data_IF_686784069592
#
_entry.id   IF_686784069592
#
_cell.length_a   1.000
_cell.length_b   1.000
_cell.length_c   1.000
_cell.angle_alpha   90.00
_cell.angle_beta   90.00
_cell.angle_gamma   90.00
#
_symmetry.space_group_name_H-M   'P 1'
#
loop_
_entity.id
_entity.type
_entity.pdbx_description
1 polymer ?
#
# COMPACT_ATOMS: atom_id res chain seq x y z
N UNK A 1 8.23 2.75 -11.02
CA UNK A 1 7.76 2.20 -9.47
C UNK A 1 6.44 1.34 -10.04
N UNK A 2 5.35 1.98 -10.74
CA UNK A 2 3.78 1.30 -10.59
C UNK A 2 3.97 -0.07 -11.87
N UNK A 3 4.58 0.11 -12.93
CA UNK A 3 5.13 -0.46 -14.15
C UNK A 3 5.61 -1.79 -13.87
N UNK A 4 6.71 -1.53 -12.37
CA UNK A 4 7.13 -2.78 -11.65
C UNK A 4 6.77 -3.53 -10.68
N UNK A 5 5.38 -2.78 -10.16
CA UNK A 5 4.84 -3.66 -9.08
C UNK A 5 3.71 -4.36 -10.16
N UNK A 6 3.23 -4.06 -11.18
CA UNK A 6 2.65 -4.60 -12.27
C UNK A 6 2.91 -5.95 -12.44
N UNK A 7 4.10 -5.73 -13.30
CA UNK A 7 5.05 -6.91 -13.64
C UNK A 7 5.28 -8.02 -12.41
N UNK A 8 5.48 -7.59 -11.75
CA UNK A 8 5.68 -8.51 -10.24
C UNK A 8 4.41 -9.50 -10.38
N UNK A 9 3.51 -8.92 -9.40
CA UNK A 9 2.40 -9.10 -9.18
C UNK A 9 1.26 -9.99 -10.47
N UNK A 10 1.91 -9.41 -11.49
CA UNK A 10 1.69 -10.26 -12.95
C UNK A 10 1.98 -11.52 -13.28
N UNK A 11 3.95 -11.37 -13.02
CA UNK A 11 4.56 -12.69 -13.16
C UNK A 11 4.16 -13.80 -12.13
N UNK A 12 3.94 -12.92 -10.73
CA UNK A 12 3.87 -13.95 -9.51
C UNK A 12 2.41 -15.08 -9.45
N UNK A 13 1.43 -14.11 -10.51
CA UNK A 13 -0.30 -14.49 -10.12
C UNK A 13 -0.39 -14.90 -11.31
N UNK A 14 0.03 -15.79 -12.28
CA UNK A 14 -0.06 -16.54 -13.37
C UNK A 14 -1.54 -17.53 -13.58
N UNK A 15 -1.68 -17.90 -12.43
CA UNK A 15 -3.21 -18.45 -12.40
C UNK A 15 -4.30 -18.03 -12.08
N UNK A 16 -4.35 -16.59 -11.97
CA UNK A 16 -5.82 -15.60 -11.04
C UNK A 16 -5.97 -14.97 -12.50
N UNK A 17 -6.78 -15.54 -13.17
CA UNK A 17 -7.67 -15.36 -14.43
C UNK A 17 -8.39 -14.52 -14.50
N UNK A 18 -8.38 -13.19 -13.79
CA UNK A 18 -9.15 -12.12 -13.42
C UNK A 18 -8.25 -10.86 -13.95
N UNK A 19 -6.69 -10.77 -13.96
CA UNK A 19 -5.91 -10.36 -13.93
C UNK A 19 -5.23 -10.90 -15.68
N UNK A 20 -6.31 -10.22 -16.70
CA UNK A 20 -5.42 -10.72 -17.91
C UNK A 20 -5.00 -9.23 -18.64
N UNK A 21 -4.37 -8.53 -17.93
CA UNK A 21 -3.71 -7.79 -17.75
C UNK A 21 -2.37 -7.72 -18.46
N UNK A 22 -2.04 -8.17 -19.82
CA UNK A 22 -0.65 -8.57 -20.76
C UNK A 22 -0.16 -7.10 -20.81
N UNK A 23 0.58 -7.10 -19.95
CA UNK A 23 1.72 -5.83 -19.86
C UNK A 23 2.89 -5.82 -21.00
N UNK A 24 3.55 -7.02 -21.51
CA UNK A 24 4.04 -7.34 -22.54
C UNK A 24 3.40 -6.65 -24.34
N UNK A 25 1.98 -7.59 -24.18
CA UNK A 25 1.21 -7.29 -25.39
C UNK A 25 0.85 -5.51 -25.37
N UNK A 26 0.38 -5.03 -24.66
CA UNK A 26 0.13 -3.55 -24.41
C UNK A 26 0.94 -2.55 -24.64
N UNK A 27 2.51 -3.09 -23.84
CA UNK A 27 3.81 -1.98 -24.64
C UNK A 27 4.07 -2.09 -25.72
N UNK A 28 3.81 -3.54 -26.71
CA UNK A 28 4.32 -3.80 -28.44
C UNK A 28 3.40 -2.99 -29.10
N UNK A 29 1.88 -2.82 -28.52
CA UNK A 29 0.97 -1.57 -28.94
C UNK A 29 1.13 -0.43 -28.58
N UNK A 30 2.34 0.20 -27.88
CA UNK A 30 2.78 1.57 -27.32
C UNK A 30 1.16 1.94 -26.53
N UNK A 31 0.29 1.18 -26.15
CA UNK A 31 -0.52 1.47 -25.30
C UNK A 31 -0.28 2.23 -23.81
N UNK A 32 1.37 1.84 -23.74
CA UNK A 32 1.26 2.40 -21.94
C UNK A 32 2.55 3.31 -22.45
N UNK A 33 2.88 4.66 -21.55
CA UNK A 33 3.55 5.51 -21.59
C UNK A 33 3.60 5.80 -19.89
N UNK A 34 5.13 6.06 -19.83
CA UNK A 34 5.48 6.61 -18.43
C UNK A 34 5.42 7.57 -18.38
N UNK A 35 5.24 8.23 -17.18
CA UNK A 35 5.92 9.84 -16.38
C UNK A 35 6.08 9.65 -15.35
N UNK A 36 6.53 10.78 -15.31
CA UNK A 36 7.19 11.19 -13.93
C UNK A 36 6.46 12.69 -13.54
N UNK A 37 6.47 13.14 -11.99
CA UNK A 37 6.16 14.91 -11.89
C UNK A 37 7.06 15.12 -12.44
N UNK A 38 6.56 16.57 -13.65
CA UNK A 38 7.40 17.41 -14.41
C UNK A 38 7.28 17.18 -15.88
N UNK A 39 6.49 15.74 -15.71
CA UNK A 39 6.02 15.38 -17.71
C UNK A 39 4.76 16.60 -17.74
N UNK A 40 4.50 17.23 -19.32
CA UNK A 40 3.64 17.30 -19.46
C UNK A 40 2.66 16.58 -20.71
N UNK A 41 1.74 16.07 -20.28
CA UNK A 41 1.22 15.38 -21.18
C UNK A 41 0.05 15.61 -21.69
N UNK A 42 0.13 15.69 -23.56
CA UNK A 42 -1.09 16.40 -24.20
C UNK A 42 -1.74 15.22 -24.93
N UNK A 43 -3.57 15.56 -24.60
CA UNK A 43 -4.52 14.22 -24.74
C UNK A 43 -5.32 15.03 -25.79
N UNK A 44 -5.61 15.34 -26.75
CA UNK A 44 -6.22 16.14 -28.09
C UNK A 44 -5.35 17.20 -27.26
N UNK A 45 -6.70 18.30 -26.76
CA UNK A 45 -6.69 19.91 -26.48
C UNK A 45 -5.98 19.75 -25.29
N UNK A 46 -6.20 19.02 -24.74
CA UNK A 46 -5.99 19.08 -22.47
C UNK A 46 -4.49 19.14 -22.57
N UNK A 47 -3.69 19.66 -21.63
CA UNK A 47 -2.33 19.14 -20.82
C UNK A 47 -2.68 18.50 -19.50
N UNK A 48 -2.15 17.66 -19.36
CA UNK A 48 -2.47 16.74 -18.00
C UNK A 48 -0.80 16.68 -17.34
N UNK A 49 -0.48 17.71 -16.23
CA UNK A 49 0.05 17.43 -15.04
C UNK A 49 0.68 16.60 -14.09
N UNK A 50 1.19 15.50 -13.83
CA UNK A 50 1.26 14.45 -13.17
C UNK A 50 1.74 14.81 -11.92
N UNK A 51 1.50 14.54 -11.09
CA UNK A 51 2.26 15.50 -9.46
C UNK A 51 2.36 13.86 -8.18
N UNK A 52 3.51 13.59 -8.16
CA UNK A 52 3.62 12.44 -6.97
C UNK A 52 3.06 12.75 -5.95
N UNK A 53 2.02 11.41 -5.10
CA UNK A 53 1.47 12.02 -3.56
C UNK A 53 1.73 11.01 -3.22
N UNK A 54 2.15 10.73 -2.19
CA UNK A 54 2.17 9.95 -1.08
C UNK A 54 0.48 9.05 -0.32
N UNK A 55 1.64 7.89 -0.84
CA UNK A 55 0.01 6.56 -0.52
C UNK A 55 0.81 5.11 -0.21
N UNK A 56 0.33 4.17 0.53
CA UNK A 56 0.55 3.44 0.95
C UNK A 56 1.57 2.10 -0.32
N UNK A 57 0.81 2.18 -1.65
CA UNK A 57 1.40 1.64 -2.78
C UNK A 57 2.16 2.95 -3.36
N UNK A 58 3.78 2.88 -3.94
CA UNK A 58 5.13 3.46 -4.74
C UNK A 58 4.19 4.13 -5.81
N UNK A 59 4.49 5.61 -6.10
CA UNK A 59 3.81 5.19 -7.55
C UNK A 59 2.63 5.72 -7.62
N UNK A 60 2.23 6.66 -6.81
CA UNK A 60 0.81 7.12 -6.90
C UNK A 60 0.67 8.39 -7.30
N UNK A 61 -0.02 8.45 -8.16
CA UNK A 61 -0.04 10.49 -8.59
C UNK A 61 -1.38 11.13 -8.52
N UNK A 62 -1.68 12.76 -8.18
CA UNK A 62 -2.33 13.22 -8.80
C UNK A 62 -2.17 13.98 -9.90
N UNK A 63 -3.38 14.94 -10.68
CA UNK A 63 -3.55 15.07 -11.71
C UNK A 63 -4.00 16.37 -11.79
N UNK A 64 -3.12 17.63 -12.46
CA UNK A 64 -3.79 18.60 -12.82
C UNK A 64 -3.84 19.05 -14.38
N UNK A 65 -5.07 19.05 -14.21
CA UNK A 65 -6.01 19.07 -16.16
C UNK A 65 -6.02 20.57 -16.29
N UNK A 66 -5.08 20.61 -17.25
CA UNK A 66 -5.33 22.19 -18.41
C UNK A 66 -6.64 22.14 -19.17
N UNK A 67 -7.75 22.68 -18.63
CA UNK A 67 -8.51 22.32 -19.68
C UNK A 67 -8.57 24.17 -20.86
N UNK A 68 -9.72 24.47 -21.69
CA UNK A 68 -10.21 25.69 -21.83
C UNK A 68 -10.80 26.55 -21.18
N UNK A 69 -11.34 26.10 -19.97
CA UNK A 69 -12.69 26.98 -19.15
C UNK A 69 -12.16 26.91 -18.01
N UNK A 70 -10.61 26.46 -17.46
CA UNK A 70 -10.58 26.04 -16.39
C UNK A 70 -9.24 24.89 -16.35
N UNK A 71 -8.08 25.24 -15.26
CA UNK A 71 -7.78 23.80 -14.40
C UNK A 71 -8.93 22.98 -13.38
N UNK A 72 -8.59 21.46 -13.81
CA UNK A 72 -9.15 20.29 -13.37
C UNK A 72 -8.57 19.63 -12.66
N UNK A 73 -8.43 19.38 -11.03
CA UNK A 73 -7.65 18.09 -10.26
C UNK A 73 -8.10 17.37 -9.67
N UNK A 74 -7.41 16.41 -9.61
CA UNK A 74 -7.73 14.77 -9.47
C UNK A 74 -6.60 14.48 -8.73
N UNK A 75 -6.92 14.07 -7.21
CA UNK A 75 -5.96 13.74 -6.45
C UNK A 75 -5.54 12.45 -6.62
N UNK A 76 -6.38 11.51 -7.05
CA UNK A 76 -6.02 9.90 -6.90
C UNK A 76 -5.97 10.03 -5.19
N UNK A 77 -5.41 8.80 -4.97
CA UNK A 77 -5.54 7.75 -3.76
C UNK A 77 -4.36 8.40 -2.77
N UNK A 78 -4.58 9.37 -1.85
CA UNK A 78 -3.25 9.87 -1.61
C UNK A 78 -2.84 10.09 0.13
N UNK A 79 -2.62 10.37 0.54
CA UNK A 79 -2.14 10.87 2.37
C UNK A 79 -1.31 11.85 2.57
N UNK A 80 -1.48 12.47 4.04
CA UNK A 80 0.10 13.18 4.24
C UNK A 80 0.21 12.68 5.71
N UNK A 81 0.39 12.16 6.15
CA UNK A 81 0.05 11.28 7.30
C UNK A 81 1.65 9.83 7.20
N UNK A 82 2.49 9.60 5.88
CA UNK A 82 3.24 8.66 5.28
C UNK A 82 4.52 9.25 4.93
N UNK A 83 5.53 8.09 4.67
CA UNK A 83 6.92 8.39 5.35
C UNK A 83 7.24 9.61 4.02
N UNK A 84 6.17 9.99 2.85
CA UNK A 84 6.66 10.88 2.16
C UNK A 84 5.84 11.71 2.02
N UNK A 85 5.43 12.22 3.12
CA UNK A 85 4.18 13.35 2.98
C UNK A 85 4.62 15.17 2.12
N UNK A 86 5.79 15.28 2.19
CA UNK A 86 6.11 16.33 1.27
C UNK A 86 5.52 16.36 -0.35
N UNK A 87 5.63 14.87 -0.52
CA UNK A 87 5.25 14.47 -2.01
C UNK A 87 3.57 15.34 -2.30
N UNK A 88 2.46 15.13 -1.20
CA UNK A 88 1.35 15.43 -1.04
C UNK A 88 1.04 16.92 -0.72
N UNK A 89 2.13 17.52 -0.19
CA UNK A 89 2.03 18.93 0.27
C UNK A 89 2.83 19.54 -0.95
N UNK A 90 3.70 19.25 -1.86
CA UNK A 90 4.28 20.24 -3.27
C UNK A 90 2.68 19.25 -4.31
N UNK A 91 1.81 18.77 -3.91
CA UNK A 91 0.88 18.91 -4.77
C UNK A 91 -0.60 19.16 -4.84
N UNK A 92 -0.52 19.78 -3.41
CA UNK A 92 -1.53 20.66 -3.28
C UNK A 92 -0.80 22.31 -3.28
N UNK A 93 0.20 22.48 -3.06
CA UNK A 93 0.92 23.68 -3.67
C UNK A 93 0.25 23.96 -4.73
N UNK A 94 1.38 22.96 -5.85
CA UNK A 94 0.73 23.21 -7.36
C UNK A 94 -0.74 23.41 -7.87
N UNK A 95 -1.67 22.21 -7.21
CA UNK A 95 -2.80 22.01 -7.24
C UNK A 95 -3.81 23.89 -7.21
N UNK A 96 -3.14 24.28 -5.51
CA UNK A 96 -3.56 25.76 -5.25
C UNK A 96 -2.99 26.36 -6.14
N UNK A 97 -1.94 26.36 -7.02
CA UNK A 97 -1.13 27.76 -8.02
C UNK A 97 -1.93 28.12 -9.25
N UNK A 98 -2.87 26.09 -9.83
CA UNK A 98 -3.66 26.49 -10.78
C UNK A 98 -4.92 26.95 -11.15
N UNK A 99 -5.45 27.36 -9.52
CA UNK A 99 -7.05 28.07 -9.21
C UNK A 99 -7.85 27.17 -10.07
N UNK A 100 -8.00 26.05 -9.37
CA UNK A 100 -8.83 24.78 -10.09
C UNK A 100 -10.27 25.40 -9.97
N UNK A 101 -11.10 25.12 -11.36
CA UNK A 101 -12.57 25.03 -11.08
C UNK A 101 -13.19 23.77 -10.54
N UNK A 102 -12.31 22.70 -10.30
CA UNK A 102 -12.72 21.66 -9.95
C UNK A 102 -11.82 20.74 -9.27
N UNK A 103 -12.40 20.06 -8.05
CA UNK A 103 -11.62 18.79 -7.57
C UNK A 103 -12.07 17.85 -7.58
N UNK A 104 -11.38 16.78 -7.87
CA UNK A 104 -11.84 15.25 -7.75
C UNK A 104 -11.44 14.74 -6.96
N UNK A 105 -11.64 14.06 -5.42
CA UNK A 105 -11.07 13.98 -4.72
C UNK A 105 -11.41 12.35 -3.65
N UNK A 106 -10.61 11.66 -3.08
CA UNK A 106 -10.69 10.81 -2.55
C UNK A 106 -11.20 11.37 -1.47
N UNK A 107 -12.69 10.47 -0.69
CA UNK A 107 -13.08 10.70 0.84
C UNK A 107 -13.22 9.60 1.43
N UNK A 108 -11.91 8.34 1.50
CA UNK A 108 -11.91 7.25 2.32
C UNK A 108 -12.69 6.80 3.45
N UNK A 109 -11.36 7.98 4.25
CA UNK A 109 -11.27 7.87 5.81
C UNK A 109 -12.38 9.09 6.60
N UNK A 110 -13.70 9.08 5.94
CA UNK A 110 -14.21 10.20 6.55
C UNK A 110 -15.02 9.45 7.77
N UNK A 111 -15.41 8.03 7.90
CA UNK A 111 -15.62 7.16 8.58
C UNK A 111 -14.78 6.46 9.57
N UNK A 112 -14.53 6.34 10.75
CA UNK A 112 -13.56 5.18 11.16
C UNK A 112 -11.89 5.85 11.10
N UNK A 113 -11.89 7.33 10.74
CA UNK A 113 -10.38 7.83 11.06
C UNK A 113 -9.64 7.33 12.18
N UNK A 114 -8.50 6.40 12.55
CA UNK A 114 -7.35 6.77 13.43
C UNK A 114 -6.63 7.22 13.27
N UNK A 115 -6.31 8.67 14.23
CA UNK A 115 -5.22 9.52 14.25
C UNK A 115 -3.77 8.40 14.46
N UNK A 116 -2.88 7.97 13.49
CA UNK A 116 -1.70 7.32 13.21
C UNK A 116 -1.01 7.91 12.60
N UNK A 117 0.55 7.71 12.38
CA UNK A 117 1.54 8.21 11.31
C UNK A 117 2.30 6.65 10.94
N UNK A 118 2.82 6.24 9.58
CA UNK A 118 3.58 5.46 9.86
C UNK A 118 4.70 5.29 10.69
N UNK A 119 5.26 6.55 11.23
CA UNK A 119 6.73 6.83 12.16
C UNK A 119 5.45 6.04 13.51
N UNK A 120 4.46 6.12 14.25
CA UNK A 120 3.71 5.70 15.08
C UNK A 120 3.82 4.24 14.77
N UNK A 121 3.71 3.53 14.34
CA UNK A 121 3.34 2.30 13.17
C UNK A 121 4.66 2.12 13.44
N UNK A 122 5.76 2.08 13.16
CA UNK A 122 7.09 1.46 13.20
C UNK A 122 7.24 1.82 14.80
N UNK A 123 6.96 2.69 15.75
CA UNK A 123 7.49 2.73 17.20
C UNK A 123 7.02 1.55 17.88
N UNK A 124 5.02 1.24 17.56
CA UNK A 124 4.38 0.38 18.13
C UNK A 124 5.43 -1.15 17.29
N UNK A 125 4.94 -1.59 16.28
CA UNK A 125 6.33 -2.72 15.86
C UNK A 125 7.06 -2.58 16.55
N UNK A 126 8.11 -2.01 16.88
CA UNK A 126 9.51 -1.68 17.89
C UNK A 126 9.06 -2.78 19.27
N UNK A 127 8.12 -2.07 19.48
CA UNK A 127 8.01 -2.47 20.81
C UNK A 127 6.85 -3.54 21.12
N UNK A 128 6.17 -4.44 19.94
CA UNK A 128 5.67 -5.64 20.38
C UNK A 128 6.84 -6.56 20.00
N UNK A 129 7.79 -6.38 19.18
CA UNK A 129 8.66 -7.13 18.25
C UNK A 129 9.31 -7.64 20.03
N UNK A 130 10.24 -6.24 20.42
CA UNK A 130 10.95 -6.62 21.75
C UNK A 130 10.05 -7.07 23.26
N UNK A 131 8.84 -6.82 23.37
CA UNK A 131 8.14 -7.66 24.08
C UNK A 131 7.91 -9.50 23.80
N UNK A 132 8.14 -9.70 22.27
CA UNK A 132 7.94 -10.85 22.03
C UNK A 132 8.59 -11.77 21.94
N UNK A 133 8.59 -13.14 23.19
CA UNK A 133 10.49 -13.85 23.31
C UNK A 133 9.86 -14.81 21.95
N UNK A 134 8.84 -15.42 21.20
CA UNK A 134 8.65 -16.57 20.46
C UNK A 134 8.76 -15.35 18.89
N UNK A 135 8.17 -15.69 18.10
CA UNK A 135 8.08 -15.76 16.29
C UNK A 135 7.31 -14.46 16.63
N UNK A 136 7.14 -13.70 15.87
CA UNK A 136 6.14 -12.84 15.59
C UNK A 136 5.99 -12.65 14.08
N UNK A 137 4.68 -13.42 13.54
CA UNK A 137 3.93 -12.83 12.30
C UNK A 137 3.47 -11.62 12.09
N UNK A 138 3.79 -11.57 10.89
CA UNK A 138 3.45 -9.88 10.34
C UNK A 138 2.64 -10.18 8.98
N UNK A 139 1.15 -9.49 9.35
CA UNK A 139 0.35 -9.32 8.07
C UNK A 139 0.41 -7.89 7.29
N UNK A 140 0.73 -8.24 6.34
CA UNK A 140 0.06 -6.33 5.60
C UNK A 140 0.77 -6.32 3.83
N UNK A 141 -0.11 -5.22 3.67
CA UNK A 141 0.02 -5.66 2.08
C UNK A 141 1.42 -5.48 1.32
N UNK A 142 1.91 -6.52 0.07
CA UNK A 142 3.14 -6.50 -0.55
C UNK A 142 3.44 -5.63 -0.66
N UNK A 143 2.59 -4.80 -1.90
CA UNK A 143 2.93 -3.56 -2.31
C UNK A 143 3.25 -2.40 -1.18
N UNK A 144 3.02 -2.15 -0.25
CA UNK A 144 2.89 -1.42 1.11
C UNK A 144 4.42 -1.65 1.13
N UNK A 145 5.70 -0.54 0.57
CA UNK A 145 6.57 -0.56 0.87
C UNK A 145 6.95 0.15 2.04
N UNK A 146 6.12 1.27 2.37
CA UNK A 146 6.35 1.41 3.66
C UNK A 146 6.73 0.99 5.24
N UNK A 147 5.09 -0.05 4.68
CA UNK A 147 5.09 -0.89 6.15
C UNK A 147 5.92 -2.17 6.02
N UNK A 148 6.66 -2.44 4.70
CA UNK A 148 7.87 -3.21 4.48
C UNK A 148 9.04 -2.37 5.57
N UNK A 149 9.63 -1.39 5.37
CA UNK A 149 9.94 -0.37 5.61
C UNK A 149 10.47 -0.64 6.95
N UNK A 150 8.91 -0.45 7.65
CA UNK A 150 8.66 -0.37 9.24
C UNK A 150 8.98 -1.60 9.84
N UNK A 151 8.62 -2.56 9.36
CA UNK A 151 8.76 -3.85 9.95
C UNK A 151 10.42 -4.34 9.80
N UNK A 152 10.76 -3.89 8.88
CA UNK A 152 12.65 -4.04 8.62
C UNK A 152 12.92 -3.74 9.41
N UNK A 153 12.96 -2.57 10.11
CA UNK A 153 13.62 -1.23 10.95
C UNK A 153 13.17 -1.45 12.61
N UNK A 154 11.95 -2.29 12.74
CA UNK A 154 11.76 -2.80 13.59
C UNK A 154 12.30 -3.70 14.18
N UNK A 155 12.22 -5.04 13.18
CA UNK A 155 12.99 -6.24 13.40
C UNK A 155 14.75 -5.99 13.48
N UNK A 156 15.14 -4.98 12.56
CA UNK A 156 16.87 -4.90 12.75
C UNK A 156 17.19 -4.26 14.23
N UNK A 157 16.11 -3.33 14.81
CA UNK A 157 16.40 -2.62 15.40
C UNK A 157 16.32 -3.57 17.08
N UNK A 158 15.62 -4.73 16.95
CA UNK A 158 15.53 -5.40 17.80
C UNK A 158 16.23 -7.24 17.65
N UNK A 159 17.52 -6.82 16.64
CA UNK A 159 18.26 -8.04 16.43
C UNK A 159 17.82 -9.33 15.85
N UNK A 160 16.48 -9.35 14.99
CA UNK A 160 15.77 -10.00 14.21
C UNK A 160 16.00 -9.54 13.06
N UNK A 161 15.44 -10.88 12.18
CA UNK A 161 15.91 -10.82 10.71
C UNK A 161 14.41 -10.94 10.32
N UNK A 162 13.78 -10.11 8.93
CA UNK A 162 12.30 -9.84 8.23
C UNK A 162 12.81 -11.09 7.63
N UNK A 163 12.00 -12.06 7.64
CA UNK A 163 11.82 -13.28 6.74
C UNK A 163 10.13 -12.87 6.10
N UNK A 164 10.53 -12.72 4.53
CA UNK A 164 9.60 -12.25 3.41
C UNK A 164 9.34 -13.30 2.56
N UNK A 165 7.61 -13.48 2.15
CA UNK A 165 7.71 -14.92 0.70
C UNK A 165 8.79 -14.38 -0.38
N UNK A 166 8.27 -15.42 -1.03
CA UNK A 166 9.20 -15.50 -2.43
C UNK A 166 8.10 -14.76 -3.33
N UNK A 167 7.02 -14.33 -3.18
CA UNK A 167 6.27 -13.21 -4.04
C UNK A 167 6.67 -11.51 -3.38
N UNK A 168 7.21 -11.58 -2.30
CA UNK A 168 7.65 -10.14 -1.84
C UNK A 168 8.39 -9.64 -1.98
N UNK A 169 9.63 -11.34 -2.32
CA UNK A 169 10.84 -11.09 -2.35
C UNK A 169 10.99 -10.93 -4.01
N UNK A 170 10.48 -11.43 -5.02
CA UNK A 170 10.24 -11.22 -6.36
C UNK A 170 9.71 -9.64 -6.79
N UNK A 171 8.74 -8.94 -5.85
CA UNK A 171 8.30 -7.60 -5.94
C UNK A 171 9.46 -6.95 -5.22
N UNK A 172 10.12 -7.35 -4.77
CA UNK A 172 11.50 -6.50 -4.85
C UNK A 172 12.97 -6.36 -4.73
N UNK A 173 13.10 -7.17 -5.83
CA UNK A 173 13.74 -7.63 -6.77
C UNK A 173 13.33 -6.78 -7.71
N UNK A 174 12.33 -6.82 -8.27
CA UNK A 174 11.91 -6.23 -9.39
C UNK A 174 11.83 -4.63 -9.36
N UNK A 175 11.88 -3.79 -7.83
CA UNK A 175 11.66 -2.82 -7.88
C UNK A 175 13.06 -2.30 -7.59
N UNK A 176 14.39 -2.91 -7.27
CA UNK A 176 15.34 -2.55 -7.85
C UNK A 176 15.68 -1.61 -8.51
N UNK A 177 15.45 -2.33 -9.71
CA UNK A 177 14.86 -1.38 -11.29
C UNK A 177 14.95 0.29 -11.32
N UNK A 178 14.43 0.47 -10.16
CA UNK A 178 14.11 1.86 -9.80
C UNK A 178 14.78 2.42 -9.16
N UNK A 179 15.61 3.58 -9.31
CA UNK A 179 16.78 4.38 -9.11
C UNK A 179 16.27 4.95 -7.78
N UNK A 180 15.25 5.82 -8.24
CA UNK A 180 14.22 6.99 -7.22
C UNK A 180 13.63 6.18 -6.14
N UNK A 181 13.90 5.18 -6.36
CA UNK A 181 12.74 4.12 -4.79
C UNK A 181 13.92 3.80 -4.00
N UNK A 182 14.16 3.73 -2.47
CA UNK A 182 14.75 3.41 -1.60
C UNK A 182 13.97 2.57 -0.16
N UNK A 183 13.86 1.58 -0.67
CA UNK A 183 14.07 0.26 0.51
C UNK A 183 15.13 -0.50 0.82
N UNK A 184 14.89 -1.27 2.01
CA UNK A 184 16.10 -2.25 2.17
C UNK A 184 15.77 -3.33 1.00
N UNK A 185 17.02 -3.76 0.97
CA UNK A 185 17.24 -4.59 -0.45
C UNK A 185 17.30 -6.29 0.07
N UNK A 186 17.28 -7.44 -0.98
CA UNK A 186 17.65 -8.48 -0.68
C UNK A 186 18.79 -9.06 0.35
N UNK A 187 19.49 -8.05 -0.55
CA UNK A 187 21.31 -9.02 0.28
C UNK A 187 21.22 -8.06 1.37
N UNK A 188 20.50 -7.37 2.26
CA UNK A 188 20.70 -7.09 3.52
C UNK A 188 20.55 -8.21 4.34
N UNK A 189 21.47 -8.21 5.70
CA UNK A 189 21.92 -9.11 6.36
C UNK A 189 20.61 -9.32 7.23
N UNK A 190 19.73 -8.35 7.32
CA UNK A 190 18.28 -8.29 8.37
C UNK A 190 17.47 -8.64 7.03
N UNK A 191 17.38 -9.59 6.07
CA UNK A 191 16.29 -9.70 5.53
C UNK A 191 17.12 -11.35 4.77
N UNK A 192 15.82 -12.16 5.30
CA UNK A 192 15.75 -13.57 5.13
C UNK A 192 14.48 -13.56 3.90
N UNK A 193 14.71 -14.96 3.45
CA UNK A 193 13.39 -15.18 2.22
C UNK A 193 13.12 -16.53 2.70
N UNK A 194 11.69 -16.58 3.03
CA UNK A 194 10.58 -17.91 3.51
C UNK A 194 10.38 -18.45 2.07
N UNK A 195 10.73 -20.09 2.20
CA UNK A 195 9.98 -20.83 0.75
C UNK A 195 9.21 -21.96 1.32
N UNK A 196 8.06 -21.72 1.20
CA UNK A 196 7.43 -23.05 1.42
C UNK A 196 7.97 -24.14 0.58
N UNK A 197 7.78 -25.14 1.33
CA UNK A 197 7.94 -26.62 0.60
C UNK A 197 6.93 -26.68 -0.26
N UNK A 198 7.15 -27.09 -1.08
CA UNK A 198 6.50 -27.28 -2.40
C UNK A 198 7.09 -28.58 -3.66
N UNK A 199 6.40 -29.65 -4.10
CA UNK A 199 6.84 -30.40 -5.21
C UNK A 199 7.18 -29.79 -6.43
N UNK A 200 6.82 -28.45 -6.96
CA UNK A 200 7.61 -27.82 -8.11
C UNK A 200 7.52 -26.38 -7.63
N UNK A 201 8.31 -25.70 -7.97
CA UNK A 201 9.00 -24.62 -8.02
C UNK A 201 8.66 -23.62 -9.13
N UNK A 202 7.92 -22.69 -9.70
CA UNK A 202 8.36 -21.79 -11.13
C UNK A 202 9.21 -21.25 -11.37
N UNK A 203 9.79 -20.85 -12.44
CA UNK A 203 10.78 -20.03 -13.19
C UNK A 203 11.13 -19.28 -11.86
N UNK A 204 10.09 -18.23 -12.11
CA UNK A 204 10.38 -16.72 -11.26
C UNK A 204 10.68 -17.86 -9.29
N UNK A 205 10.44 -18.40 -8.70
CA UNK A 205 10.60 -18.34 -7.47
C UNK A 205 12.18 -19.86 -7.34
N UNK A 206 12.62 -20.18 -8.42
CA UNK A 206 13.78 -20.55 -8.79
C UNK A 206 15.18 -19.31 -8.54
N UNK A 207 14.48 -18.33 -9.44
CA UNK A 207 15.36 -17.34 -9.85
C UNK A 207 15.57 -16.71 -8.20
N UNK A 208 14.22 -16.40 -7.45
CA UNK A 208 14.66 -16.06 -6.49
C UNK A 208 15.31 -16.40 -5.42
N UNK A 209 15.22 -18.00 -5.10
CA UNK A 209 15.80 -18.75 -4.23
C UNK A 209 17.54 -18.91 -4.42
N UNK A 210 18.04 -18.76 -5.91
CA UNK A 210 18.80 -18.75 -6.38
C UNK A 210 20.07 -17.15 -6.35
N UNK A 211 19.47 -15.85 -6.13
CA UNK A 211 19.68 -14.68 -6.23
C UNK A 211 19.81 -14.71 -4.47
N UNK A 212 19.03 -15.31 -3.47
CA UNK A 212 19.27 -15.14 -2.32
C UNK A 212 19.61 -16.44 -1.42
N UNK A 213 20.74 -17.17 -2.33
CA UNK A 213 21.14 -18.47 -1.91
C UNK A 213 22.25 -17.98 -0.30
N UNK A 214 21.48 -18.89 0.42
CA UNK A 214 22.55 -18.99 2.17
C UNK A 214 21.38 -17.73 3.08
N UNK A 215 20.05 -17.24 2.35
CA UNK A 215 18.84 -16.76 2.94
C UNK A 215 17.84 -17.07 3.18
N UNK A 216 17.66 -18.20 2.36
CA UNK A 216 16.53 -19.06 2.05
C UNK A 216 15.85 -19.56 3.53
N UNK A 217 15.06 -19.49 3.88
CA UNK A 217 14.53 -20.25 5.72
C UNK A 217 13.17 -20.54 5.32
N UNK A 218 12.95 -22.23 5.73
CA UNK A 218 11.96 -23.30 5.45
C UNK A 218 10.90 -22.96 6.83
N UNK A 219 9.60 -23.53 7.04
CA UNK A 219 9.24 -23.78 8.06
C UNK A 219 9.77 -24.25 9.62
N UNK A 220 10.62 -25.25 9.26
CA UNK A 220 11.05 -25.78 10.34
C UNK A 220 12.42 -25.09 11.16
N UNK A 221 13.24 -24.27 9.91
CA UNK A 221 14.35 -23.50 10.49
C UNK A 221 13.37 -22.42 10.93
N UNK A 222 12.31 -21.27 10.85
CA UNK A 222 11.63 -20.66 11.40
C UNK A 222 11.15 -21.11 12.66
N UNK A 223 10.45 -22.17 12.73
CA UNK A 223 9.88 -23.11 13.91
C UNK A 223 10.82 -23.07 15.23
N UNK A 224 12.09 -23.90 14.83
CA UNK A 224 13.27 -23.88 16.03
C UNK A 224 13.95 -22.28 16.16
N UNK A 225 14.05 -21.32 14.85
CA UNK A 225 14.37 -20.33 16.03
C UNK A 225 13.70 -19.30 15.72
N UNK A 226 12.26 -18.43 16.31
CA UNK A 226 11.27 -18.27 16.41
C UNK A 226 11.86 -16.84 16.62
N UNK A 227 12.04 -16.10 18.05
CA UNK A 227 13.01 -15.50 18.49
C UNK A 227 13.62 -14.81 17.90
N UNK A 228 14.70 -15.12 16.29
CA UNK A 228 15.24 -14.75 15.67
C UNK A 228 14.62 -13.86 13.94
N UNK A 229 13.30 -14.21 14.20
CA UNK A 229 12.20 -13.83 13.13
C UNK A 229 11.27 -13.09 13.30
N UNK A 230 11.13 -12.00 12.69
CA UNK A 230 9.67 -11.61 11.95
C UNK A 230 9.28 -12.42 10.95
N UNK A 231 8.29 -12.92 10.55
CA UNK A 231 7.99 -13.56 9.51
C UNK A 231 6.68 -13.10 8.39
N UNK A 232 7.04 -11.98 7.70
CA UNK A 232 6.41 -11.31 6.80
C UNK A 232 5.23 -12.85 6.00
N UNK A 233 3.64 -13.00 6.83
CA UNK A 233 3.28 -14.42 6.42
C UNK A 233 1.48 -13.87 6.40
N UNK A 234 1.18 -14.01 5.02
CA UNK A 234 -0.34 -13.94 4.78
C UNK A 234 -1.16 -14.59 5.55
N UNK A 235 -2.60 -14.41 5.73
CA UNK A 235 -3.36 -15.31 6.49
C UNK A 235 -3.69 -16.39 5.31
N UNK A 236 -3.54 -16.02 4.05
CA UNK A 236 -4.06 -17.60 3.16
C UNK A 236 -2.74 -18.30 3.08
N UNK A 237 -1.47 -18.05 3.88
CA UNK A 237 -0.22 -18.92 3.77
C UNK A 237 -0.35 -19.69 5.20
N UNK A 238 -1.47 -19.60 6.15
CA UNK A 238 -1.53 -19.87 7.80
C UNK A 238 -1.32 -21.72 7.59
N UNK A 239 -1.50 -22.55 6.96
CA UNK A 239 -1.21 -24.12 6.47
C UNK A 239 0.35 -23.70 7.09
N UNK A 240 0.93 -23.14 6.41
CA UNK A 240 2.83 -23.07 7.19
C UNK A 240 2.32 -23.31 8.52
N UNK A 241 1.87 -22.45 9.40
CA UNK A 241 1.92 -23.26 11.14
C UNK A 241 1.50 -24.05 11.49
N UNK A 242 1.35 -25.18 10.79
CA UNK A 242 1.52 -26.89 10.87
C UNK A 242 3.20 -27.55 11.10
N UNK A 243 3.84 -27.02 9.94
CA UNK A 243 4.92 -27.37 9.76
C UNK A 243 6.11 -26.27 10.92
N UNK A 244 5.80 -25.00 10.95
CA UNK A 244 6.44 -23.76 11.74
C UNK A 244 6.54 -24.26 12.98
N UNK A 245 5.28 -24.60 13.71
CA UNK A 245 4.58 -24.80 15.25
C UNK A 245 5.51 -23.52 16.11
N UNK A 246 4.60 -22.62 16.00
CA UNK A 246 4.94 -20.98 16.67
C UNK A 246 5.40 -21.95 18.18
N UNK A 247 6.81 -21.38 18.55
CA UNK A 247 7.19 -21.88 19.87
C UNK A 247 6.01 -20.45 21.14
N UNK A 248 6.16 -20.88 22.44
CA UNK A 248 5.63 -19.93 22.75
C UNK A 248 6.21 -18.75 23.06
N UNK A 249 5.14 -17.90 23.59
CA UNK A 249 5.51 -16.18 23.52
C UNK A 249 5.52 -15.42 21.72
N UNK A 250 4.78 -16.78 21.00
CA UNK A 250 4.88 -15.73 19.50
C UNK A 250 3.99 -14.78 19.13
N UNK A 251 3.58 -14.02 18.63
CA UNK A 251 1.89 -13.15 18.31
C UNK A 251 2.21 -12.97 16.90
N UNK A 252 1.12 -12.49 16.50
CA UNK A 252 0.04 -12.29 15.01
C UNK A 252 0.37 -10.44 15.17
N UNK A 253 0.26 -9.66 14.36
CA UNK A 253 0.61 -8.36 13.99
C UNK A 253 -0.08 -8.28 12.93
N UNK A 254 -1.60 -8.08 12.56
CA UNK A 254 -2.18 -7.65 11.53
C UNK A 254 -2.00 -6.07 11.30
N UNK A 255 -1.72 -5.73 10.11
CA UNK A 255 -0.82 -4.50 9.91
C UNK A 255 -1.58 -3.87 8.65
N UNK A 256 -2.77 -4.39 8.17
CA UNK A 256 -3.73 -4.04 7.24
C UNK A 256 -4.95 -3.56 7.46
N UNK A 257 -5.81 -3.24 6.63
CA UNK A 257 -6.86 -2.53 6.69
C UNK A 257 -8.14 -3.86 7.67
N UNK A 258 -8.98 -3.18 8.32
CA UNK A 258 -10.18 -4.19 8.98
C UNK A 258 -10.68 -4.81 7.55
N UNK A 259 -11.41 -5.92 7.95
CA UNK A 259 -12.77 -6.07 6.95
C UNK A 259 -13.84 -5.57 6.33
N UNK A 260 -13.96 -4.85 5.34
CA UNK A 260 -15.13 -3.88 4.99
C UNK A 260 -16.21 -4.58 4.13
N UNK A 261 -16.18 -5.97 3.69
CA UNK A 261 -17.42 -6.75 3.22
C UNK A 261 -17.25 -8.12 3.70
N UNK A 262 -18.79 -8.46 3.23
CA UNK A 262 -18.99 -10.70 4.45
C UNK A 262 -17.71 -11.43 4.02
N UNK A 263 -16.91 -11.47 2.79
CA UNK A 263 -16.06 -12.13 2.50
C UNK A 263 -15.00 -12.38 3.21
N UNK A 264 -14.69 -10.92 3.54
CA UNK A 264 -13.39 -10.82 4.24
C UNK A 264 -14.18 -10.97 5.46
N UNK A 265 -15.02 -10.71 6.44
CA UNK A 265 -15.25 -11.25 7.35
C UNK A 265 -14.89 -12.48 7.71
N UNK A 266 -15.32 -13.10 6.74
CA UNK A 266 -15.70 -15.18 6.81
C UNK A 266 -13.98 -15.35 7.20
N UNK A 267 -13.21 -14.73 6.32
CA UNK A 267 -11.86 -14.77 6.42
C UNK A 267 -11.53 -15.09 7.76
N UNK A 268 -11.75 -13.29 8.16
CA UNK A 268 -11.30 -12.83 9.41
C UNK A 268 -11.49 -13.71 10.84
N UNK A 269 -12.57 -14.57 10.65
CA UNK A 269 -13.54 -15.63 11.54
C UNK A 269 -12.13 -16.53 11.21
N UNK A 270 -11.65 -17.23 10.15
CA UNK A 270 -10.79 -18.40 9.95
C UNK A 270 -9.79 -18.01 10.25
N UNK A 271 -8.98 -16.90 10.14
CA UNK A 271 -7.82 -16.28 11.28
C UNK A 271 -8.02 -16.15 12.80
N UNK A 272 -8.72 -15.87 13.05
CA UNK A 272 -9.38 -15.90 14.77
C UNK A 272 -9.37 -17.57 15.20
N UNK A 273 -9.43 -18.51 14.14
CA UNK A 273 -9.72 -19.74 14.62
C UNK A 273 -8.17 -20.28 14.82
N UNK A 274 -7.44 -19.63 13.34
CA UNK A 274 -6.05 -20.35 13.61
C UNK A 274 -5.21 -19.51 14.75
N UNK A 275 -5.27 -18.46 15.28
CA UNK A 275 -4.76 -17.78 16.08
C UNK A 275 -5.38 -18.21 17.75
N UNK A 276 -6.36 -18.46 17.95
CA UNK A 276 -6.54 -19.18 19.33
C UNK A 276 -6.46 -20.56 19.23
N UNK A 277 -6.47 -21.46 18.05
CA UNK A 277 -5.45 -22.63 18.16
C UNK A 277 -4.08 -23.25 18.20
N UNK A 278 -3.17 -21.54 18.11
CA UNK A 278 -1.72 -21.62 18.01
C UNK A 278 -1.40 -21.08 19.30
N UNK A 279 -2.62 -20.44 19.98
CA UNK A 279 -2.23 -19.47 21.22
C UNK A 279 -1.49 -18.23 20.80
N UNK A 280 -1.89 -17.29 19.77
CA UNK A 280 -1.40 -16.18 19.11
C UNK A 280 -1.71 -15.28 19.50
N UNK A 281 -1.15 -14.26 20.12
CA UNK A 281 -1.88 -12.80 20.59
C UNK A 281 -1.85 -12.36 19.25
N UNK A 282 -3.14 -11.59 19.29
CA UNK A 282 -2.91 -10.34 17.86
C UNK A 282 -3.06 -9.00 18.54
N UNK A 283 -2.15 -8.48 17.35
CA UNK A 283 -2.03 -7.15 17.62
C UNK A 283 -2.26 -6.39 16.39
N UNK A 284 -3.23 -5.34 16.36
CA UNK A 284 -3.77 -4.75 15.11
C UNK A 284 -2.99 -2.87 14.81
N UNK A 285 -1.95 -3.02 14.21
CA UNK A 285 -1.03 -1.99 14.20
C UNK A 285 -1.04 -1.41 12.35
N UNK A 286 -1.76 -0.49 12.54
CA UNK A 286 -2.17 0.07 10.83
C UNK A 286 -2.16 1.42 11.26
N UNK A 287 -1.99 2.43 9.99
CA UNK A 287 -2.68 3.17 9.15
C UNK A 287 -3.01 3.32 7.86
N UNK A 288 -4.08 4.07 7.33
CA UNK A 288 -4.62 4.03 6.73
C UNK A 288 -3.83 4.57 5.30
N UNK A 289 -3.45 4.45 4.21
CA UNK A 289 -2.91 4.61 2.72
C UNK A 289 -3.46 6.31 2.58
N UNK A 290 -4.84 6.46 3.10
CA UNK A 290 -5.86 7.50 2.15
C UNK A 290 -5.84 8.49 3.54
N UNK A 291 -6.20 9.99 2.60
CA UNK A 291 -5.65 11.04 3.51
C UNK A 291 -7.16 10.91 5.04
N UNK A 292 -6.73 11.61 6.20
CA UNK A 292 -7.26 12.02 7.09
C UNK A 292 -8.25 13.27 7.09
N UNK A 293 -9.70 13.35 7.26
CA UNK A 293 -10.40 13.99 7.31
C UNK A 293 -10.09 15.10 7.56
N UNK A 294 -9.25 15.80 8.81
CA UNK A 294 -8.70 17.21 9.21
C UNK A 294 -7.67 17.67 8.10
N UNK A 295 -6.86 16.41 7.69
CA UNK A 295 -5.86 16.92 6.71
C UNK A 295 -6.79 17.14 5.01
N UNK A 296 -7.19 15.73 4.73
CA UNK A 296 -8.52 16.41 3.38
C UNK A 296 -9.31 17.72 3.77
N UNK A 297 -9.96 18.32 4.37
CA UNK A 297 -9.95 19.83 4.70
C UNK A 297 -9.32 20.72 4.62
N UNK A 298 -8.32 20.96 4.74
CA UNK A 298 -6.74 22.06 5.19
C UNK A 298 -6.59 21.79 3.62
N UNK A 299 -6.17 20.66 2.70
CA UNK A 299 -5.92 20.62 1.19
C UNK A 299 -7.26 20.88 0.91
N UNK A 300 -8.27 20.76 0.50
CA UNK A 300 -9.55 21.13 -0.16
C UNK A 300 -9.32 22.74 0.20
N UNK A 301 -9.14 23.29 1.42
CA UNK A 301 -9.84 24.74 1.44
C UNK A 301 -8.13 25.40 0.98
N UNK A 302 -7.01 24.99 1.12
CA UNK A 302 -6.33 24.80 0.40
C UNK A 302 -5.87 25.43 -1.17
N UNK A 303 -6.23 24.39 -1.62
CA UNK A 303 -6.58 24.21 -3.19
C UNK A 303 -7.75 25.48 -3.74
N UNK A 304 -8.16 25.60 -2.74
CA UNK A 304 -9.73 26.15 -3.14
C UNK A 304 -10.33 26.72 -4.36
N UNK A 305 -10.69 25.34 -4.00
CA UNK A 305 -11.28 24.63 -5.84
C UNK A 305 -12.97 25.54 -5.84
N UNK A 306 -13.83 25.67 -7.09
CA UNK A 306 -15.02 26.42 -7.46
C UNK A 306 -16.00 24.87 -6.64
N UNK A 307 -15.89 23.91 -7.08
CA UNK A 307 -16.24 22.47 -6.74
C UNK A 307 -15.54 21.21 -6.26
N UNK A 308 -16.20 20.73 -5.16
CA UNK A 308 -15.35 19.65 -4.63
C UNK A 308 -16.58 18.22 -5.35
N UNK A 309 -15.80 17.21 -6.07
CA UNK A 309 -16.09 15.90 -6.34
C UNK A 309 -15.63 14.75 -5.26
N UNK A 310 -16.34 14.39 -4.27
CA UNK A 310 -16.04 12.99 -3.84
C UNK A 310 -16.19 12.54 -4.64
N UNK A 311 -15.19 11.54 -4.45
CA UNK A 311 -15.00 9.76 -4.86
C UNK A 311 -14.55 8.84 -4.26
N UNK A 312 -14.23 7.84 -3.87
CA UNK A 312 -13.65 6.70 -3.29
C UNK A 312 -14.16 6.71 -1.82
N UNK A 313 -15.42 7.05 -1.73
CA UNK A 313 -16.29 6.61 -0.45
C UNK A 313 -17.56 6.75 -0.51
N UNK A 314 -18.04 5.90 0.36
CA UNK A 314 -19.61 5.05 0.65
C UNK A 314 -20.72 6.60 1.32
N UNK A 315 -19.76 7.45 1.44
CA UNK A 315 -20.28 8.26 2.25
C UNK A 315 -19.97 9.72 2.06
N UNK A 316 -20.82 10.17 0.62
CA UNK A 316 -20.07 11.43 0.08
C UNK A 316 -20.90 12.66 0.75
N UNK A 317 -22.12 12.28 1.47
CA UNK A 317 -22.40 13.39 1.83
C UNK A 317 -22.10 13.65 3.03
N UNK A 318 -21.68 13.11 3.87
CA UNK A 318 -20.52 13.45 4.88
C UNK A 318 -19.46 14.88 4.69
N UNK A 319 -18.84 14.32 3.53
CA UNK A 319 -17.71 15.14 3.05
C UNK A 319 -18.71 16.38 2.91
N UNK A 320 -19.66 16.85 2.68
CA UNK A 320 -20.55 17.97 1.93
C UNK A 320 -20.82 18.51 3.58
N UNK A 321 -21.10 17.77 4.78
CA UNK A 321 -21.49 18.25 5.79
C UNK A 321 -20.45 18.55 6.79
N UNK A 322 -19.27 17.89 6.24
CA UNK A 322 -17.88 18.73 7.09
C UNK A 322 -17.51 19.79 6.68
N UNK A 323 -17.08 19.74 5.29
CA UNK A 323 -16.74 21.25 5.11
C UNK A 323 -17.65 22.20 4.99
N UNK A 324 -18.84 22.30 5.47
CA UNK A 324 -19.56 23.29 6.07
C UNK A 324 -19.48 24.21 5.25
N UNK A 325 -20.66 24.26 4.19
CA UNK A 325 -20.90 25.52 3.06
C UNK A 325 -20.78 26.94 3.76
N UNK A 326 -20.11 27.63 2.50
CA UNK A 326 -21.22 28.13 1.66
C UNK A 326 -19.98 28.89 0.32
N UNK A 327 -18.69 28.56 0.99
CA UNK A 327 -17.12 28.81 -0.52
C UNK A 327 -17.08 28.11 -1.72
N UNK A 328 -17.53 26.71 -0.90
CA UNK A 328 -17.16 25.60 -2.22
C UNK A 328 -18.47 24.54 -2.25
N UNK A 329 -18.46 24.81 -3.29
CA UNK A 329 -19.86 23.78 -3.61
C UNK A 329 -19.25 22.64 -4.11
N UNK A 330 -19.73 21.59 -2.96
CA UNK A 330 -20.14 19.94 -3.19
C UNK A 330 -20.85 19.39 -3.77
N UNK A 331 -20.62 18.72 -4.82
CA UNK A 331 -21.64 18.11 -5.81
C UNK A 331 -21.39 16.52 -5.44
N UNK A 332 -22.05 16.01 -5.11
CA UNK A 332 -22.33 14.31 -5.03
C UNK A 332 -22.59 13.79 -6.19
N UNK A 333 -21.70 13.01 -6.65
CA UNK A 333 -21.88 12.13 -8.09
C UNK A 333 -22.32 10.80 -7.85
N UNK A 334 -23.09 10.42 -9.06
CA UNK A 334 -23.88 9.48 -9.22
C UNK A 334 -23.45 9.29 -10.69
N UNK A 335 -23.12 7.21 -10.74
CA UNK A 335 -22.08 6.76 -11.96
C UNK A 335 -23.39 6.88 -12.76
N UNK A 336 -22.40 7.32 -14.35
CA UNK A 336 -23.26 7.18 -15.73
C UNK A 336 -23.73 9.00 -15.94
N UNK A 337 -23.27 9.85 -14.54
CA UNK A 337 -24.02 10.85 -14.96
C UNK A 337 -22.44 11.91 -15.53
N UNK A 338 -23.70 13.34 -16.02
CA UNK A 338 -23.08 13.91 -16.83
C UNK A 338 -22.62 15.61 -15.97
N UNK A 339 -21.69 16.19 -15.65
CA UNK A 339 -21.63 17.49 -14.77
C UNK A 339 -21.21 18.17 -15.69
N UNK A 340 -21.54 19.55 -15.39
CA UNK A 340 -20.98 20.31 -16.71
C UNK A 340 -20.15 21.73 -15.74
N UNK A 341 -19.29 21.98 -15.81
CA UNK A 341 -18.17 22.67 -15.17
C UNK A 341 -18.44 24.04 -15.77
N UNK A 342 -19.31 24.94 -15.30
CA UNK A 342 -18.94 26.54 -15.62
C UNK A 342 -19.27 27.50 -14.34
#
# INVERSE_FOLDING_TARGET
TTELILEAISETRKRDLELNFNLEKRRKEEKIKNFRTGSKIKIGSVEVEPVHVDHSVPGAYGFIIHTSVGAVVYTGDFRMHGAKNSMSLEFVEKASGAEPIALITEATNLTGAHFSSEREVEKKLTQIIAQSSGLVLADFARADIDRFRSFYNAAKRNGRVLAVSLKQAYLLKSLEKDKGLRFPRLDNENVAVFCKKKSRYYGWEREIQEVCEGKVVDAKAVGRNGNKYVLALSFYDFEELIDIKPPPGSCYILSASEPFNEEMEIDFERLKNWLKHYGLPQYHVHVSGHIMPLQLKRAIEKINPKMVFPIHTEHPELLKKFLGEPSIKTVIVEKEHKYLLK
#
